data_IF_291860651995
#
_entry.id   IF_291860651995
#
_cell.length_a   1.000
_cell.length_b   1.000
_cell.length_c   1.000
_cell.angle_alpha   90.00
_cell.angle_beta   90.00
_cell.angle_gamma   90.00
#
_symmetry.space_group_name_H-M   'P 1'
#
loop_
_entity.id
_entity.type
_entity.pdbx_description
1 polymer ?
#
# COMPACT_ATOMS: atom_id res chain seq x y z
N UNK A 1 -24.51 -10.24 7.39
CA UNK A 1 -25.42 -9.18 6.30
C UNK A 1 -24.55 -8.96 5.20
N UNK A 2 -24.60 -9.00 4.25
CA UNK A 2 -23.45 -8.31 2.65
C UNK A 2 -24.14 -6.74 2.92
N UNK A 3 -22.78 -6.05 3.12
CA UNK A 3 -23.11 -4.71 3.21
C UNK A 3 -23.85 -4.14 2.14
N UNK A 4 -25.12 -2.84 2.05
CA UNK A 4 -25.55 -3.21 0.54
C UNK A 4 -24.75 -1.41 0.41
N UNK A 5 -24.05 -1.84 -0.84
CA UNK A 5 -23.44 -0.61 -1.59
C UNK A 5 -24.52 1.27 -1.51
N UNK A 6 -24.02 2.04 -1.36
CA UNK A 6 -24.50 2.90 -1.33
C UNK A 6 -24.84 3.56 -2.50
N UNK A 7 -24.08 3.61 -2.88
CA UNK A 7 -24.14 3.88 -4.99
C UNK A 7 -24.04 2.72 -5.52
N UNK A 8 -25.56 1.85 -6.15
CA UNK A 8 -25.07 0.51 -6.62
C UNK A 8 -24.69 0.91 -8.21
N UNK A 9 -25.30 1.92 -8.51
CA UNK A 9 -25.15 2.16 -10.00
C UNK A 9 -23.46 2.34 -10.43
N UNK A 10 -22.78 2.82 -9.67
CA UNK A 10 -21.38 3.32 -9.42
C UNK A 10 -20.70 2.05 -9.54
N UNK A 11 -21.29 1.05 -8.38
CA UNK A 11 -20.60 -0.12 -8.25
C UNK A 11 -20.70 -0.45 -9.27
N UNK A 12 -22.21 -0.67 -10.25
CA UNK A 12 -22.38 -2.11 -10.84
C UNK A 12 -21.44 -1.34 -12.23
N UNK A 13 -21.51 -0.11 -12.93
CA UNK A 13 -20.61 0.22 -13.80
C UNK A 13 -18.95 -0.05 -13.27
N UNK A 14 -18.74 -0.14 -12.43
CA UNK A 14 -17.24 -0.60 -12.01
C UNK A 14 -17.03 -2.21 -12.34
N UNK A 15 -18.00 -2.85 -11.69
CA UNK A 15 -17.70 -4.24 -12.06
C UNK A 15 -18.12 -4.91 -13.27
N UNK A 16 -18.75 -4.12 -14.06
CA UNK A 16 -18.79 -3.98 -15.72
C UNK A 16 -17.66 -3.58 -16.25
N UNK A 17 -16.65 -2.88 -15.88
CA UNK A 17 -15.02 -2.89 -16.69
C UNK A 17 -14.05 -3.54 -16.35
N UNK A 18 -13.40 -4.17 -17.49
CA UNK A 18 -12.56 -4.63 -17.63
C UNK A 18 -11.19 -4.34 -17.38
N UNK A 19 -10.92 -3.98 -16.13
CA UNK A 19 -8.89 -3.78 -16.54
C UNK A 19 -8.32 -4.75 -16.94
N UNK A 20 -8.45 -6.27 -16.89
CA UNK A 20 -7.53 -7.15 -17.57
C UNK A 20 -7.76 -7.52 -18.92
N UNK A 21 -8.44 -6.95 -19.92
CA UNK A 21 -8.77 -7.37 -21.17
C UNK A 21 -8.95 -6.67 -22.37
N UNK A 22 -7.44 -6.36 -22.83
CA UNK A 22 -7.43 -5.19 -23.97
C UNK A 22 -7.03 -6.37 -24.72
N UNK A 23 -7.72 -6.54 -26.45
CA UNK A 23 -7.07 -7.08 -27.19
C UNK A 23 -6.22 -6.52 -28.23
N UNK A 24 -5.63 -5.35 -28.12
CA UNK A 24 -4.62 -5.14 -28.68
C UNK A 24 -3.87 -3.95 -28.24
N UNK A 25 -3.91 -3.99 -26.61
CA UNK A 25 -2.89 -3.49 -25.75
C UNK A 25 -2.64 -4.45 -24.72
N UNK A 26 -1.57 -3.94 -24.01
CA UNK A 26 -1.40 -4.72 -22.35
C UNK A 26 -2.44 -4.43 -21.77
N UNK A 27 -2.44 -5.25 -20.93
CA UNK A 27 -3.84 -5.24 -19.82
C UNK A 27 -3.12 -4.68 -18.80
N UNK A 28 -4.24 -3.87 -17.76
CA UNK A 28 -3.41 -3.99 -16.00
C UNK A 28 -2.72 -4.40 -15.35
N UNK A 29 -2.93 -5.65 -15.34
CA UNK A 29 -2.78 -6.85 -15.07
C UNK A 29 -1.52 -7.07 -15.02
N UNK A 30 -0.98 -7.35 -16.58
CA UNK A 30 0.38 -7.46 -17.13
C UNK A 30 1.32 -6.95 -17.24
N UNK A 31 1.03 -5.54 -17.46
CA UNK A 31 1.86 -4.45 -16.65
C UNK A 31 1.74 -4.56 -15.35
N UNK A 32 1.40 -4.70 -13.90
CA UNK A 32 1.35 -5.10 -12.85
C UNK A 32 2.20 -5.99 -12.38
N UNK A 33 2.28 -7.13 -13.57
CA UNK A 33 2.94 -8.44 -12.83
C UNK A 33 4.32 -8.01 -13.61
N UNK A 34 4.76 -7.73 -14.87
CA UNK A 34 5.90 -7.20 -14.80
C UNK A 34 6.50 -5.94 -13.60
N UNK A 35 6.00 -4.99 -13.97
CA UNK A 35 6.22 -4.19 -13.05
C UNK A 35 6.52 -4.35 -11.43
N UNK A 36 5.44 -5.40 -10.60
CA UNK A 36 6.03 -5.57 -9.00
C UNK A 36 6.65 -7.14 -9.09
N UNK A 37 6.74 -7.70 -10.26
CA UNK A 37 7.12 -9.27 -9.56
C UNK A 37 6.16 -10.15 -8.96
N UNK A 38 4.41 -9.58 -8.70
CA UNK A 38 3.83 -10.29 -8.16
C UNK A 38 3.24 -11.09 -9.02
N UNK A 39 2.72 -12.40 -8.57
CA UNK A 39 1.66 -13.34 -9.38
C UNK A 39 0.57 -12.85 -10.12
N UNK A 40 0.00 -13.34 -10.57
CA UNK A 40 -0.76 -12.76 -11.84
C UNK A 40 -2.28 -12.94 -10.89
N UNK A 41 -2.53 -14.12 -10.13
CA UNK A 41 -3.41 -14.29 -8.98
C UNK A 41 -3.03 -12.72 -8.18
N UNK A 42 -2.13 -12.44 -7.50
CA UNK A 42 -1.67 -11.33 -6.58
C UNK A 42 -2.32 -9.68 -7.88
N UNK A 43 -1.31 -9.68 -8.66
CA UNK A 43 -2.43 -8.74 -9.81
C UNK A 43 -4.30 -8.45 -9.95
N UNK A 44 -4.44 -9.70 -9.75
CA UNK A 44 -5.90 -9.38 -10.18
C UNK A 44 -6.32 -9.14 -8.63
N UNK A 45 -5.96 -9.44 -8.11
CA UNK A 45 -6.52 -8.88 -6.27
C UNK A 45 -6.03 -7.87 -6.48
N UNK A 46 -5.32 -7.06 -6.64
CA UNK A 46 -4.59 -5.95 -5.92
C UNK A 46 -5.74 -4.65 -7.49
N UNK A 47 -6.12 -5.18 -8.50
CA UNK A 47 -6.78 -4.53 -9.46
C UNK A 47 -8.21 -4.49 -8.94
N UNK A 48 -8.25 -5.28 -7.82
CA UNK A 48 -9.94 -5.93 -7.23
C UNK A 48 -9.87 -4.47 -6.19
N UNK A 49 -9.07 -4.40 -5.43
CA UNK A 49 -8.57 -3.84 -4.35
C UNK A 49 -8.45 -1.92 -5.03
N UNK A 50 -7.77 -1.56 -5.75
CA UNK A 50 -8.16 -0.62 -7.03
C UNK A 50 -9.59 -0.14 -7.15
N UNK A 51 -10.64 -1.34 -7.99
CA UNK A 51 -11.83 -1.21 -7.81
C UNK A 51 -12.49 -0.43 -6.67
N UNK A 52 -12.57 -1.17 -5.90
CA UNK A 52 -12.69 -0.43 -4.41
C UNK A 52 -12.59 0.79 -4.12
N UNK A 53 -11.67 0.77 -4.42
CA UNK A 53 -11.02 2.16 -3.57
C UNK A 53 -11.50 3.35 -4.46
N UNK A 54 -11.65 3.14 -6.16
CA UNK A 54 -12.43 3.93 -7.03
C UNK A 54 -13.82 4.11 -6.68
N UNK A 55 -14.78 3.05 -6.36
CA UNK A 55 -15.53 3.00 -5.67
C UNK A 55 -15.74 4.25 -4.30
N UNK A 56 -15.00 4.08 -3.49
CA UNK A 56 -14.65 4.95 -2.42
C UNK A 56 -15.13 6.35 -3.05
N UNK A 57 -13.91 6.75 -3.87
CA UNK A 57 -13.85 8.00 -4.10
C UNK A 57 -14.99 8.81 -5.07
N UNK A 58 -15.20 7.58 -5.99
CA UNK A 58 -16.56 8.54 -6.72
C UNK A 58 -18.03 7.88 -5.99
N UNK A 59 -18.11 7.06 -5.16
CA UNK A 59 -19.04 7.43 -4.12
C UNK A 59 -19.25 8.80 -2.91
N UNK A 60 -18.60 9.01 -2.51
CA UNK A 60 -18.42 9.96 -1.39
C UNK A 60 -18.32 11.64 -1.58
N UNK A 61 -17.22 11.50 -2.73
CA UNK A 61 -16.97 13.00 -3.39
C UNK A 61 -15.98 13.17 -2.45
N UNK A 62 -15.27 12.82 -1.61
CA UNK A 62 -14.08 13.46 -0.62
C UNK A 62 -12.75 12.91 -1.27
N UNK A 63 -11.88 13.62 -0.78
CA UNK A 63 -10.31 13.23 -0.94
C UNK A 63 -10.22 11.98 -0.16
N UNK A 64 -10.41 11.40 -0.66
CA UNK A 64 -9.43 9.93 -0.27
C UNK A 64 -8.40 9.48 -0.45
N UNK A 65 -7.42 8.60 0.53
CA UNK A 65 -6.16 8.40 0.42
C UNK A 65 -6.28 6.63 0.75
N UNK A 66 -4.91 6.16 -0.92
CA UNK A 66 -4.96 4.78 -0.91
C UNK A 66 -4.04 4.15 -0.39
N UNK A 67 -3.93 2.65 0.62
CA UNK A 67 -2.76 2.51 0.30
C UNK A 67 -1.43 2.27 -0.59
N UNK A 68 -0.61 2.39 0.00
CA UNK A 68 0.85 1.67 -1.14
C UNK A 68 0.34 1.19 -2.30
N UNK A 69 0.17 -0.10 -2.09
CA UNK A 69 -0.09 -0.94 -3.07
C UNK A 69 -1.43 -0.86 -4.09
N UNK A 70 -2.37 0.10 -3.60
CA UNK A 70 -3.55 0.29 -4.51
C UNK A 70 -2.81 1.36 -5.16
N UNK A 71 -1.79 2.41 -4.32
CA UNK A 71 -1.45 3.95 -5.49
C UNK A 71 -0.63 3.26 -6.43
N UNK A 72 0.07 2.49 -6.16
CA UNK A 72 0.52 1.78 -7.58
C UNK A 72 0.10 1.20 -8.62
N UNK A 73 -1.53 0.60 -8.43
CA UNK A 73 -1.88 0.11 -9.82
C UNK A 73 -2.79 1.63 -9.67
N UNK A 74 -3.15 2.82 -9.06
CA UNK A 74 -3.68 4.12 -9.65
C UNK A 74 -2.87 4.40 -10.50
N UNK A 75 -1.60 4.75 -10.14
CA UNK A 75 -0.46 5.66 -10.86
C UNK A 75 -0.02 4.80 -11.97
N UNK A 76 -0.30 3.25 -12.33
CA UNK A 76 0.10 2.56 -13.37
C UNK A 76 -0.98 2.87 -14.69
N UNK A 77 -2.18 2.87 -14.04
CA UNK A 77 -4.09 3.13 -14.49
C UNK A 77 -3.50 4.62 -15.31
N UNK A 78 -3.08 5.77 -14.64
CA UNK A 78 -3.15 7.08 -14.99
C UNK A 78 -2.13 7.43 -16.45
N UNK A 79 -0.98 6.56 -16.23
CA UNK A 79 -0.04 6.43 -17.29
C UNK A 79 -0.44 6.28 -18.46
N UNK A 80 -1.54 5.19 -18.48
CA UNK A 80 -2.03 5.24 -19.63
C UNK A 80 -3.83 6.08 -20.06
N UNK A 81 -3.29 7.85 -20.17
CA UNK A 81 -4.25 8.69 -19.95
C UNK A 81 -5.27 8.60 -20.83
N UNK A 82 -4.98 7.47 -22.13
CA UNK A 82 -6.36 7.46 -22.77
C UNK A 82 -7.17 6.23 -22.28
N UNK A 83 -6.48 5.44 -21.53
CA UNK A 83 -7.49 4.44 -20.79
C UNK A 83 -8.33 5.27 -19.32
N UNK A 84 -7.37 5.87 -18.73
CA UNK A 84 -7.75 6.61 -17.55
C UNK A 84 -8.77 7.84 -17.63
N UNK A 85 -8.13 8.88 -18.67
CA UNK A 85 -8.63 10.26 -18.65
C UNK A 85 -9.87 10.46 -19.66
N UNK A 86 -9.79 9.42 -20.58
CA UNK A 86 -10.84 9.91 -22.10
C UNK A 86 -11.84 8.23 -22.01
N UNK A 87 -11.68 7.14 -21.15
CA UNK A 87 -12.53 6.54 -21.35
C UNK A 87 -13.08 5.87 -19.37
N UNK A 88 -12.58 5.56 -18.90
CA UNK A 88 -12.43 5.10 -17.63
C UNK A 88 -13.39 6.42 -16.66
N UNK A 89 -12.13 7.56 -15.94
CA UNK A 89 -13.07 8.68 -15.63
C UNK A 89 -14.59 8.95 -16.19
N UNK A 90 -14.68 9.32 -17.47
CA UNK A 90 -15.73 9.89 -18.20
C UNK A 90 -16.95 9.10 -18.03
N UNK A 91 -16.11 7.74 -18.50
CA UNK A 91 -17.66 6.48 -18.51
C UNK A 91 -18.03 5.95 -17.63
N UNK A 92 -16.92 5.06 -16.56
CA UNK A 92 -17.26 4.68 -15.61
C UNK A 92 -17.74 5.67 -14.25
N UNK A 93 -16.59 6.48 -13.44
CA UNK A 93 -16.70 7.17 -12.59
C UNK A 93 -17.88 8.30 -12.76
N UNK A 94 -17.83 9.04 -14.19
CA UNK A 94 -18.87 10.26 -14.50
C UNK A 94 -17.97 11.59 -14.38
N UNK A 95 -16.84 11.64 -13.82
CA UNK A 95 -15.73 12.85 -13.25
C UNK A 95 -14.43 11.94 -13.44
N UNK A 96 -13.30 13.29 -13.90
CA UNK A 96 -12.11 13.43 -13.77
C UNK A 96 -11.77 12.85 -12.67
N UNK A 97 -10.96 12.24 -12.03
CA UNK A 97 -10.72 12.11 -11.27
C UNK A 97 -8.89 12.23 -10.95
N UNK A 98 -8.24 13.27 -10.41
CA UNK A 98 -6.71 13.43 -10.33
C UNK A 98 -6.08 12.86 -9.07
N UNK A 99 -4.76 11.98 -9.23
CA UNK A 99 -4.43 11.81 -8.69
C UNK A 99 -2.84 12.61 -8.49
N UNK A 100 -2.60 12.83 -7.07
CA UNK A 100 -1.75 13.37 -6.52
C UNK A 100 0.08 13.32 -6.65
N UNK A 101 0.43 13.97 -7.17
CA UNK A 101 1.99 13.47 -7.69
C UNK A 101 2.62 13.28 -6.80
N UNK A 102 2.71 13.87 -5.36
CA UNK A 102 3.34 13.51 -3.94
C UNK A 102 2.27 13.29 -2.99
N UNK A 103 1.94 11.78 -2.97
CA UNK A 103 1.03 11.55 -1.64
C UNK A 103 2.06 11.62 -0.58
N UNK A 104 1.62 11.85 0.24
CA UNK A 104 2.25 12.22 1.79
C UNK A 104 2.34 10.39 2.53
N UNK A 105 3.46 10.15 2.94
CA UNK A 105 3.08 8.96 3.84
C UNK A 105 1.83 8.39 4.29
N UNK A 106 1.13 7.60 3.47
CA UNK A 106 -0.31 7.40 3.94
C UNK A 106 -0.28 7.12 5.87
N UNK A 107 0.65 6.98 6.56
CA UNK A 107 0.40 6.54 7.69
C UNK A 107 0.21 7.73 8.70
N UNK A 108 0.67 9.01 7.64
CA UNK A 108 0.56 10.33 8.55
C UNK A 108 -0.54 10.74 7.98
N UNK A 109 -1.16 10.68 6.96
CA UNK A 109 -2.41 11.63 6.27
C UNK A 109 -3.52 11.11 7.13
N UNK A 110 -4.46 11.70 8.08
CA UNK A 110 -5.54 11.86 8.33
C UNK A 110 -6.47 10.93 7.48
N UNK A 111 -6.89 11.60 6.15
CA UNK A 111 -7.46 10.96 5.54
C UNK A 111 -7.46 9.75 4.71
N UNK A 112 -6.07 8.84 5.56
CA UNK A 112 -6.28 6.86 5.00
C UNK A 112 -6.90 6.74 6.13
N UNK A 113 -7.12 7.38 7.79
CA UNK A 113 -7.98 6.66 8.34
C UNK A 113 -9.49 6.34 7.44
N UNK A 114 -9.98 7.69 6.95
CA UNK A 114 -11.29 8.48 7.06
C UNK A 114 -11.28 7.35 5.49
N UNK A 115 -10.15 6.58 4.50
CA UNK A 115 -10.50 5.46 3.68
C UNK A 115 -10.89 4.34 4.23
N UNK A 116 -10.01 3.97 5.60
CA UNK A 116 -10.33 2.66 5.58
C UNK A 116 -11.59 2.63 6.45
N UNK A 117 -12.71 3.60 7.01
CA UNK A 117 -13.43 3.36 7.61
C UNK A 117 -14.66 3.44 6.48
N UNK A 118 -14.40 4.17 5.53
CA UNK A 118 -15.68 3.58 4.38
C UNK A 118 -14.93 2.41 3.71
N UNK A 119 -14.22 2.28 3.73
CA UNK A 119 -13.72 0.56 3.21
C UNK A 119 -14.51 -0.50 4.10
N UNK A 120 -14.33 -0.16 5.41
CA UNK A 120 -14.83 -1.25 6.51
C UNK A 120 -16.94 -0.62 5.76
N UNK A 121 -17.11 -0.03 5.81
CA UNK A 121 -18.44 0.43 5.74
C UNK A 121 -18.55 -0.50 4.41
N UNK A 122 -18.40 -0.25 3.57
CA UNK A 122 -18.49 -0.82 2.13
C UNK A 122 -18.70 -2.19 2.24
N UNK A 123 -17.20 -2.99 2.24
CA UNK A 123 -16.96 -3.99 1.83
C UNK A 123 -16.20 -4.82 3.44
N UNK A 124 -16.53 -4.50 4.69
CA UNK A 124 -16.31 -4.80 5.76
C UNK A 124 -14.77 -4.92 5.88
N UNK A 125 -14.20 -5.49 7.00
CA UNK A 125 -12.95 -5.71 7.23
C UNK A 125 -11.83 -6.18 6.10
N UNK A 126 -10.93 -4.69 5.66
CA UNK A 126 -9.74 -5.27 4.62
C UNK A 126 -8.91 -5.90 5.15
N UNK A 127 -8.34 -6.65 4.28
CA UNK A 127 -7.21 -7.37 4.45
C UNK A 127 -5.75 -6.58 4.62
N UNK A 128 -4.94 -7.22 5.85
CA UNK A 128 -3.42 -5.77 6.06
C UNK A 128 -2.97 -5.89 5.11
N UNK A 129 -2.48 -7.32 4.77
CA UNK A 129 -1.47 -7.28 3.78
C UNK A 129 -2.02 -6.19 1.70
N UNK A 130 -3.06 -5.49 1.83
CA UNK A 130 -3.69 -4.79 0.97
C UNK A 130 -3.76 -3.08 1.84
N UNK A 131 -4.33 -3.36 2.87
CA UNK A 131 -4.84 -2.22 3.35
C UNK A 131 -4.14 -2.09 4.89
N UNK A 132 -2.71 -1.86 4.60
CA UNK A 132 -2.26 -1.90 6.66
C UNK A 132 -2.63 -0.92 7.21
N UNK A 133 -3.24 -1.06 8.55
CA UNK A 133 -3.39 -0.28 9.71
C UNK A 133 -2.43 1.00 9.70
N UNK A 134 -2.59 2.20 9.85
CA UNK A 134 -1.65 3.18 9.89
C UNK A 134 -1.16 2.36 11.57
N UNK A 135 -1.97 1.99 12.73
CA UNK A 135 -1.47 1.88 13.70
C UNK A 135 -1.01 1.03 14.19
N UNK A 136 -0.53 -0.12 13.32
CA UNK A 136 0.78 -0.98 13.25
C UNK A 136 2.12 -0.45 12.79
N UNK A 137 1.56 1.15 12.97
CA UNK A 137 2.91 2.45 13.71
C UNK A 137 3.59 2.39 15.06
N UNK A 138 2.35 1.22 16.26
CA UNK A 138 3.18 0.76 17.16
C UNK A 138 4.71 0.03 17.03
N UNK A 139 4.83 -0.25 15.67
CA UNK A 139 6.33 -0.87 15.31
C UNK A 139 7.29 0.42 15.60
N UNK A 140 6.90 1.53 15.59
CA UNK A 140 8.05 2.69 15.20
C UNK A 140 8.26 3.04 16.82
N UNK A 141 7.03 2.81 17.91
CA UNK A 141 7.30 3.28 18.97
C UNK A 141 7.96 1.95 19.54
N UNK A 142 7.81 0.71 19.29
CA UNK A 142 8.57 -0.33 19.57
C UNK A 142 10.16 -0.09 19.66
N UNK A 143 10.29 -0.02 18.35
CA UNK A 143 11.61 0.31 17.98
C UNK A 143 12.66 1.63 18.34
N UNK A 144 11.58 3.09 19.19
CA UNK A 144 12.10 4.17 20.09
C UNK A 144 12.62 3.78 21.73
N UNK A 145 11.42 2.73 22.01
CA UNK A 145 11.46 2.02 23.17
C UNK A 145 12.46 0.75 22.85
N UNK A 146 13.19 0.38 22.15
CA UNK A 146 14.08 -0.71 21.84
C UNK A 146 15.10 -0.12 22.22
N UNK A 147 15.22 1.23 21.16
CA UNK A 147 16.72 2.30 20.92
C UNK A 147 16.80 2.51 22.53
N UNK A 148 15.67 3.28 23.16
CA UNK A 148 15.87 3.45 24.40
C UNK A 148 16.43 2.93 25.49
N UNK A 149 15.64 1.34 25.36
CA UNK A 149 16.19 0.44 26.46
C UNK A 149 17.75 -0.22 26.05
N UNK A 150 18.30 -0.02 25.00
CA UNK A 150 19.32 -0.01 24.44
C UNK A 150 20.43 0.70 24.82
N UNK A 151 20.10 2.53 24.76
CA UNK A 151 20.77 3.38 25.19
C UNK A 151 20.69 3.11 26.62
N UNK A 152 19.94 2.96 27.11
CA UNK A 152 20.25 2.99 29.11
C UNK A 152 20.86 1.85 29.05
N UNK A 153 20.70 0.48 28.77
CA UNK A 153 21.38 -0.39 29.04
C UNK A 153 23.02 -0.28 28.39
N UNK A 154 23.58 0.53 27.60
CA UNK A 154 24.82 0.67 27.20
C UNK A 154 25.38 1.96 28.61
N UNK A 155 24.61 2.77 28.46
CA UNK A 155 24.40 3.80 29.35
C UNK A 155 24.96 3.19 31.21
N UNK A 156 24.11 1.99 31.25
CA UNK A 156 24.21 1.11 32.70
C UNK A 156 25.57 0.75 32.57
N UNK A 157 25.88 -0.08 31.50
CA UNK A 157 26.96 -1.02 31.25
C UNK A 157 28.70 -0.09 31.12
N UNK A 158 28.26 1.23 31.00
CA UNK A 158 29.71 1.89 30.97
C UNK A 158 29.69 2.27 32.34
N UNK A 159 28.81 2.43 33.10
CA UNK A 159 29.11 2.66 34.75
C UNK A 159 29.29 1.78 35.41
N UNK A 160 28.40 0.34 35.03
CA UNK A 160 28.93 -1.12 35.95
C UNK A 160 29.60 -1.68 35.16
N UNK A 161 31.53 -1.46 35.09
CA UNK A 161 32.27 -2.84 34.45
C UNK A 161 31.86 -4.15 34.78
N UNK A 162 31.35 -4.64 34.20
CA UNK A 162 31.11 -5.95 34.26
C UNK A 162 30.82 -6.66 32.78
N UNK A 163 31.28 -7.78 32.16
CA UNK A 163 31.59 -8.55 30.82
C UNK A 163 29.70 -8.92 30.45
N UNK A 164 28.77 -8.71 31.30
CA UNK A 164 27.53 -9.76 31.05
C UNK A 164 26.95 -8.49 29.74
N UNK A 165 26.99 -7.41 30.04
CA UNK A 165 26.10 -6.04 29.04
C UNK A 165 26.95 -6.49 27.38
N UNK A 166 27.88 -6.84 27.38
CA UNK A 166 28.54 -7.07 26.23
C UNK A 166 28.41 -7.65 25.35
N UNK A 167 27.63 -9.14 26.14
CA UNK A 167 27.85 -10.14 25.64
C UNK A 167 26.09 -10.29 25.73
N UNK A 168 25.33 -10.14 26.06
CA UNK A 168 23.83 -9.35 25.67
C UNK A 168 23.97 -8.49 24.70
N UNK A 169 24.90 -7.50 24.28
CA UNK A 169 24.66 -6.74 23.09
C UNK A 169 25.05 -7.36 22.06
N UNK A 170 25.92 -7.68 22.04
CA UNK A 170 26.20 -9.10 20.97
C UNK A 170 25.34 -9.84 20.73
N UNK A 171 24.90 -10.53 21.63
CA UNK A 171 23.66 -11.58 21.21
C UNK A 171 22.19 -10.59 20.04
N UNK A 172 21.79 -9.39 20.87
CA UNK A 172 21.17 -8.10 20.50
C UNK A 172 21.32 -8.21 18.80
N UNK A 173 22.71 -7.91 18.53
CA UNK A 173 22.99 -6.88 17.18
C UNK A 173 22.75 -8.59 16.16
N UNK A 174 23.20 -9.58 16.64
CA UNK A 174 23.03 -11.02 16.25
C UNK A 174 21.54 -11.21 15.44
N UNK A 175 20.91 -11.22 16.20
CA UNK A 175 19.34 -11.53 16.55
C UNK A 175 18.72 -10.39 15.36
N UNK A 176 19.28 -8.67 15.63
CA UNK A 176 19.07 -7.87 14.67
C UNK A 176 19.45 -8.02 13.01
N UNK A 177 20.93 -8.28 13.20
CA UNK A 177 21.48 -8.92 11.80
C UNK A 177 20.47 -9.89 10.89
N UNK A 178 20.15 -11.13 11.71
CA UNK A 178 19.61 -11.87 11.11
C UNK A 178 17.98 -11.91 10.70
N UNK A 179 17.65 -10.80 11.51
CA UNK A 179 16.54 -10.14 10.90
C UNK A 179 16.86 -9.63 10.02
N UNK A 180 17.12 -8.47 10.02
CA UNK A 180 17.94 -7.91 8.33
C UNK A 180 17.65 -8.36 7.16
N UNK A 181 18.97 -9.69 7.49
CA UNK A 181 19.34 -10.68 5.85
C UNK A 181 17.86 -11.07 5.83
N UNK A 182 16.99 -11.84 6.83
CA UNK A 182 16.20 -12.86 6.63
C UNK A 182 14.70 -11.87 5.89
N UNK A 183 14.31 -10.36 6.10
CA UNK A 183 13.51 -9.68 5.63
C UNK A 183 14.27 -9.02 4.23
N UNK A 184 15.79 -9.11 4.02
CA UNK A 184 16.34 -8.79 2.98
C UNK A 184 16.79 -9.75 1.73
N UNK A 185 16.35 -11.03 1.96
CA UNK A 185 15.66 -12.05 1.30
C UNK A 185 14.39 -11.71 0.28
N UNK A 186 13.64 -10.68 0.88
CA UNK A 186 12.52 -10.78 0.03
C UNK A 186 12.59 -9.85 -1.12
N UNK A 187 12.28 -10.45 -1.99
CA UNK A 187 12.82 -9.44 -3.95
C UNK A 187 11.92 -8.10 -3.64
N UNK A 188 12.09 -7.22 -3.34
CA UNK A 188 11.87 -5.96 -3.62
C UNK A 188 12.70 -4.74 -4.22
N UNK A 189 13.12 -5.62 -5.31
CA UNK A 189 13.87 -4.61 -5.62
C UNK A 189 13.08 -4.58 -7.48
N UNK A 190 12.20 -3.32 -7.29
CA UNK A 190 11.90 -2.74 -8.78
C UNK A 190 13.37 -1.77 -9.21
N UNK A 191 14.26 -2.45 -10.74
CA UNK A 191 15.13 -1.71 -10.87
C UNK A 191 14.66 -0.47 -12.04
N UNK A 192 14.22 0.45 -11.34
CA UNK A 192 14.51 1.72 -12.16
C UNK A 192 15.60 2.09 -12.70
N UNK A 193 14.80 1.88 -14.15
CA UNK A 193 16.27 1.56 -15.81
C UNK A 193 15.38 3.48 -16.51
N UNK A 194 15.95 4.27 -15.95
CA UNK A 194 16.48 5.72 -16.28
C UNK A 194 17.54 5.42 -17.50
N UNK A 195 17.11 5.37 -18.85
CA UNK A 195 17.59 5.70 -20.04
C UNK A 195 17.25 6.84 -20.71
N UNK A 196 18.14 8.03 -20.59
CA UNK A 196 18.33 9.02 -21.31
C UNK A 196 18.02 8.69 -22.92
N UNK A 197 17.79 10.25 -23.09
CA UNK A 197 17.90 10.72 -24.66
C UNK A 197 17.94 12.07 -23.92
#
# INVERSE_FOLDING_TARGET
>A
MKPIKKDRKLWHRLEGYSFHERPLTRSLVDRLHEETGHSIDVCYTLVEEYRRFMYLVGSTGETLVPSPIVDVVWKMHVQDEKAYFEDFCPRIIGRIIYRPDDLVQFADDPAYGRTLDHYAEEFGRAQVQFWPDPDFATVRISRILLFASGGLALMLALLFKTFLFVVLAGVLCLTAFFLKWQFSSLPLEAHGKGEAI
#
